data_IF_733851141673
#
_entry.id   IF_733851141673
#
_cell.length_a   1.000
_cell.length_b   1.000
_cell.length_c   1.000
_cell.angle_alpha   90.00
_cell.angle_beta   90.00
_cell.angle_gamma   90.00
#
_symmetry.space_group_name_H-M   'P 1'
#
loop_
_entity.id
_entity.type
_entity.pdbx_description
1 polymer ?
#
# COMPACT_ATOMS: atom_id res chain seq x y z
N UNK A 1 -30.39 2.98 -15.96
CA UNK A 1 -29.66 3.49 -17.28
C UNK A 1 -28.21 2.08 -16.78
N UNK A 2 -28.38 0.97 -17.23
CA UNK A 2 -27.45 0.10 -16.83
C UNK A 2 -26.30 -0.57 -17.62
N UNK A 3 -25.13 0.43 -17.05
CA UNK A 3 -23.89 0.52 -17.58
C UNK A 3 -22.88 -1.07 -16.45
N UNK A 4 -23.65 -1.99 -16.00
CA UNK A 4 -22.83 -3.07 -15.18
C UNK A 4 -22.49 -4.48 -16.30
N UNK A 5 -23.30 -4.29 -17.19
CA UNK A 5 -23.38 -5.41 -18.08
C UNK A 5 -21.42 -6.23 -18.43
N UNK A 6 -21.39 -4.97 -19.44
CA UNK A 6 -20.25 -5.63 -20.34
C UNK A 6 -18.46 -5.21 -19.22
N UNK A 7 -18.96 -4.76 -17.94
CA UNK A 7 -17.76 -4.37 -17.32
C UNK A 7 -17.51 -6.15 -16.28
N UNK A 8 -18.89 -6.85 -16.01
CA UNK A 8 -18.90 -7.96 -15.79
C UNK A 8 -18.08 -9.37 -16.98
N UNK A 9 -18.37 -9.22 -18.23
CA UNK A 9 -18.11 -9.61 -18.98
C UNK A 9 -16.44 -9.22 -18.99
N UNK A 10 -16.14 -8.54 -19.56
CA UNK A 10 -14.80 -7.65 -19.55
C UNK A 10 -13.88 -9.15 -18.64
N UNK A 11 -14.64 -8.96 -17.51
CA UNK A 11 -14.05 -9.36 -16.23
C UNK A 11 -13.79 -11.00 -16.35
N UNK A 12 -14.61 -11.56 -16.67
CA UNK A 12 -14.79 -13.16 -16.74
C UNK A 12 -13.74 -13.14 -18.00
N UNK A 13 -13.44 -12.50 -19.09
CA UNK A 13 -12.52 -12.55 -20.43
C UNK A 13 -10.67 -12.80 -19.99
N UNK A 14 -10.94 -12.08 -19.21
CA UNK A 14 -9.43 -11.69 -18.70
C UNK A 14 -8.85 -12.77 -17.58
N UNK A 15 -9.89 -13.31 -16.73
CA UNK A 15 -9.80 -14.84 -15.69
C UNK A 15 -9.11 -16.18 -16.56
N UNK A 16 -10.00 -16.28 -17.62
CA UNK A 16 -10.25 -17.54 -18.43
C UNK A 16 -8.43 -17.15 -19.43
N UNK A 17 -8.02 -15.91 -19.95
CA UNK A 17 -6.93 -16.14 -20.02
C UNK A 17 -5.94 -16.75 -19.10
N UNK A 18 -5.82 -16.07 -18.10
CA UNK A 18 -4.73 -16.20 -17.06
C UNK A 18 -5.06 -17.71 -16.34
N UNK A 19 -6.10 -18.22 -16.51
CA UNK A 19 -5.93 -19.86 -16.22
C UNK A 19 -5.68 -20.81 -17.53
N UNK A 20 -6.35 -20.75 -18.19
CA UNK A 20 -5.33 -21.20 -19.61
C UNK A 20 -3.95 -21.24 -19.04
N UNK A 21 -3.57 -19.88 -19.03
CA UNK A 21 -1.94 -19.61 -19.22
C UNK A 21 -1.68 -20.94 -18.20
N UNK A 22 -2.12 -20.75 -17.09
CA UNK A 22 -1.32 -21.72 -15.42
C UNK A 22 -1.62 -23.06 -15.78
N UNK A 23 -2.65 -24.04 -16.70
CA UNK A 23 -3.02 -24.74 -17.16
C UNK A 23 -1.78 -25.09 -18.02
N UNK A 24 -1.36 -24.61 -19.02
CA UNK A 24 -0.77 -24.45 -20.12
C UNK A 24 0.90 -24.29 -19.20
N UNK A 25 1.10 -23.99 -18.22
CA UNK A 25 2.60 -23.56 -17.60
C UNK A 25 2.96 -24.88 -16.31
N UNK A 26 1.80 -25.36 -16.03
CA UNK A 26 2.10 -26.62 -15.61
C UNK A 26 2.22 -27.56 -15.40
N UNK A 27 2.03 -27.78 -17.19
CA UNK A 27 2.58 -29.30 -17.69
C UNK A 27 4.56 -29.13 -17.76
N UNK A 28 5.13 -29.95 -17.31
CA UNK A 28 6.46 -30.51 -17.97
C UNK A 28 7.09 -30.12 -19.05
N UNK A 29 7.52 -29.23 -20.20
CA UNK A 29 7.97 -29.44 -21.22
C UNK A 29 9.02 -30.83 -21.72
N UNK A 30 8.60 -31.51 -22.65
CA UNK A 30 8.31 -32.82 -23.09
C UNK A 30 9.78 -32.78 -23.79
N UNK A 31 10.68 -31.97 -23.91
CA UNK A 31 12.41 -31.92 -24.79
C UNK A 31 12.91 -31.61 -24.28
N UNK A 32 14.19 -32.15 -23.66
CA UNK A 32 15.11 -31.77 -23.37
C UNK A 32 16.31 -30.82 -23.52
N UNK A 33 16.16 -30.29 -24.83
CA UNK A 33 17.07 -29.88 -25.26
C UNK A 33 16.77 -28.12 -25.35
N UNK A 34 17.89 -27.81 -24.45
CA UNK A 34 17.53 -26.27 -24.43
C UNK A 34 17.42 -26.12 -23.16
N UNK A 35 18.17 -24.43 -22.55
CA UNK A 35 18.53 -23.98 -21.73
C UNK A 35 17.20 -23.79 -21.10
N UNK A 36 16.83 -24.13 -19.22
CA UNK A 36 15.72 -23.81 -18.28
C UNK A 36 16.10 -22.25 -17.91
N UNK A 37 16.55 -21.92 -18.97
CA UNK A 37 16.76 -20.21 -18.68
C UNK A 37 16.43 -19.05 -18.91
N UNK A 38 15.79 -19.29 -20.95
CA UNK A 38 15.08 -18.62 -21.23
C UNK A 38 13.45 -18.56 -20.47
N UNK A 39 13.51 -17.89 -19.85
CA UNK A 39 12.48 -17.18 -18.60
C UNK A 39 11.00 -16.96 -19.88
N UNK A 40 10.48 -17.65 -20.24
CA UNK A 40 9.26 -17.20 -20.32
C UNK A 40 8.20 -16.89 -19.34
N UNK A 41 7.99 -15.58 -19.44
CA UNK A 41 7.61 -14.98 -18.32
C UNK A 41 6.54 -14.18 -18.79
N UNK A 42 5.07 -14.95 -18.93
CA UNK A 42 3.60 -14.50 -19.66
C UNK A 42 2.99 -13.34 -18.21
N UNK A 43 2.87 -12.10 -19.05
CA UNK A 43 2.61 -10.91 -18.08
C UNK A 43 0.89 -10.68 -18.68
N UNK A 44 0.23 -10.50 -17.86
CA UNK A 44 -1.27 -10.58 -18.11
C UNK A 44 -1.72 -8.99 -17.74
N UNK A 45 -1.93 -8.55 -17.99
CA UNK A 45 -2.54 -6.84 -17.99
C UNK A 45 -4.25 -7.18 -18.14
N UNK A 46 -4.88 -6.68 -16.87
CA UNK A 46 -6.34 -6.18 -16.54
C UNK A 46 -6.18 -4.77 -17.02
N UNK A 47 -7.15 -4.38 -18.07
CA UNK A 47 -7.24 -2.79 -18.10
C UNK A 47 -8.47 -2.64 -17.73
N UNK A 48 -9.32 -1.32 -17.63
CA UNK A 48 -10.55 -0.84 -17.93
C UNK A 48 -11.19 -0.41 -18.77
N UNK A 49 -11.81 0.16 -19.66
CA UNK A 49 -12.51 0.52 -20.87
C UNK A 49 -11.82 1.63 -20.60
N UNK A 50 -11.20 2.12 -21.33
CA UNK A 50 -10.33 3.86 -21.42
C UNK A 50 -8.68 3.16 -21.36
N UNK A 51 -8.22 2.00 -21.08
CA UNK A 51 -6.88 1.69 -21.23
C UNK A 51 -6.26 1.23 -19.65
N UNK A 52 -6.76 2.11 -18.59
CA UNK A 52 -6.05 2.28 -17.07
C UNK A 52 -5.89 0.82 -16.54
N UNK A 53 -4.92 0.40 -16.27
CA UNK A 53 -4.44 -0.85 -15.41
C UNK A 53 -4.75 -0.88 -13.98
N UNK A 54 -5.75 -2.04 -14.01
CA UNK A 54 -6.09 -2.58 -12.50
C UNK A 54 -5.19 -3.51 -11.79
N UNK A 55 -4.41 -4.68 -12.79
CA UNK A 55 -4.01 -5.59 -12.15
C UNK A 55 -3.23 -5.87 -13.47
N UNK A 56 -1.84 -6.56 -12.90
CA UNK A 56 -0.83 -7.38 -13.67
C UNK A 56 -0.40 -8.78 -13.21
N UNK A 57 -1.08 -10.06 -13.29
CA UNK A 57 -0.72 -11.44 -13.27
C UNK A 57 0.38 -11.47 -13.76
N UNK A 58 1.40 -11.92 -13.36
CA UNK A 58 2.81 -12.68 -14.21
C UNK A 58 3.02 -14.37 -13.49
N UNK A 59 2.81 -14.67 -14.45
CA UNK A 59 3.15 -16.47 -14.16
C UNK A 59 4.32 -17.11 -14.59
N UNK A 60 5.73 -17.12 -13.88
CA UNK A 60 6.93 -18.26 -14.12
C UNK A 60 7.21 -19.02 -13.99
N UNK A 61 7.92 -19.77 -14.74
CA UNK A 61 8.48 -20.91 -13.95
C UNK A 61 9.93 -20.59 -13.19
N UNK A 62 9.71 -21.57 -11.84
CA UNK A 62 10.76 -21.82 -11.11
C UNK A 62 11.84 -23.02 -11.46
N UNK A 63 11.44 -23.79 -11.34
CA UNK A 63 11.65 -25.17 -11.88
C UNK A 63 10.90 -25.94 -13.07
N UNK A 64 11.21 -27.03 -13.11
CA UNK A 64 10.29 -28.66 -13.74
C UNK A 64 9.26 -29.13 -13.02
N UNK A 65 9.34 -28.88 -11.68
CA UNK A 65 8.14 -28.77 -11.38
C UNK A 65 7.46 -28.14 -10.73
N UNK A 66 8.02 -26.40 -10.55
CA UNK A 66 7.40 -25.41 -9.72
C UNK A 66 7.42 -24.43 -10.85
N UNK A 67 5.77 -23.86 -10.51
CA UNK A 67 5.10 -22.63 -11.46
C UNK A 67 4.74 -21.28 -9.85
N UNK A 68 5.43 -20.14 -10.64
CA UNK A 68 4.96 -19.27 -9.55
C UNK A 68 3.75 -17.89 -10.44
N UNK A 69 3.05 -17.51 -9.46
CA UNK A 69 1.96 -16.30 -10.09
C UNK A 69 2.32 -15.52 -9.40
N UNK A 70 2.69 -14.42 -9.33
CA UNK A 70 2.51 -13.12 -9.07
C UNK A 70 1.28 -12.18 -8.92
N UNK A 71 0.50 -11.55 -8.69
CA UNK A 71 -0.71 -10.72 -8.81
C UNK A 71 -0.23 -9.10 -8.30
N UNK A 72 0.08 -8.37 -9.17
CA UNK A 72 0.32 -6.88 -8.65
C UNK A 72 -1.53 -6.00 -9.00
N UNK A 73 -1.89 -5.37 -7.74
CA UNK A 73 -2.81 -4.83 -7.84
C UNK A 73 -2.73 -3.27 -8.08
N UNK A 74 -2.66 -2.62 -8.92
CA UNK A 74 -2.76 -1.02 -8.88
C UNK A 74 -3.93 -0.59 -7.90
N UNK A 75 -3.82 -0.31 -6.52
CA UNK A 75 -4.48 0.49 -5.85
C UNK A 75 -4.46 1.83 -6.32
N UNK A 76 -5.69 2.67 -7.49
CA UNK A 76 -5.42 3.60 -8.12
C UNK A 76 -5.71 4.68 -7.23
N UNK A 77 -5.46 5.60 -6.50
CA UNK A 77 -5.59 7.35 -5.78
C UNK A 77 -6.10 7.01 -4.56
N UNK A 78 -5.94 7.70 -3.76
CA UNK A 78 -6.46 7.93 -2.36
C UNK A 78 -8.00 8.35 -2.37
N UNK A 79 -8.55 7.35 -1.69
CA UNK A 79 -10.15 7.97 -2.13
C UNK A 79 -10.91 9.02 -1.32
N UNK A 80 -11.50 9.80 -2.28
CA UNK A 80 -11.75 11.30 -1.96
C UNK A 80 -12.95 10.77 -0.30
N UNK A 81 -13.08 12.03 1.08
CA UNK A 81 -13.85 11.69 1.61
C UNK A 81 -14.94 11.83 1.07
N UNK A 82 -16.20 10.89 1.50
CA UNK A 82 -17.32 10.08 1.12
C UNK A 82 -18.38 11.56 1.40
N UNK A 83 -18.33 12.36 2.35
CA UNK A 83 -18.69 13.43 3.33
C UNK A 83 -18.43 14.52 2.14
N UNK A 84 -20.10 15.22 1.15
CA UNK A 84 -20.49 16.22 -0.04
C UNK A 84 -19.28 17.38 0.58
N UNK A 85 -19.07 18.07 -0.65
CA UNK A 85 -17.61 19.13 -0.59
C UNK A 85 -16.30 18.53 0.36
N UNK A 86 -16.01 17.81 0.59
CA UNK A 86 -14.85 17.21 0.86
C UNK A 86 -13.49 16.83 0.41
N UNK A 87 -12.66 17.91 -0.16
CA UNK A 87 -11.93 17.35 -0.67
C UNK A 87 -10.55 16.97 -0.38
N UNK A 88 -10.90 16.56 1.14
CA UNK A 88 -9.42 15.67 1.58
C UNK A 88 -9.64 14.47 1.47
N UNK A 89 -8.63 13.86 1.34
CA UNK A 89 -8.27 12.45 1.47
C UNK A 89 -9.06 11.69 2.66
N UNK A 90 -9.49 10.65 1.92
CA UNK A 90 -10.42 9.81 2.58
C UNK A 90 -9.02 8.75 3.32
N UNK A 91 -9.00 8.02 4.26
CA UNK A 91 -7.62 7.04 4.56
C UNK A 91 -8.68 5.93 5.37
N UNK A 92 -9.45 5.78 5.95
CA UNK A 92 -10.84 4.75 5.99
C UNK A 92 -11.92 4.80 6.44
N UNK A 93 -13.13 3.87 5.44
CA UNK A 93 -14.23 3.88 5.53
C UNK A 93 -14.67 4.42 4.60
N UNK A 94 -13.74 5.62 3.68
CA UNK A 94 -14.11 6.75 2.74
C UNK A 94 -14.29 7.82 3.29
N UNK A 95 -13.86 7.77 4.74
CA UNK A 95 -13.78 9.45 5.20
C UNK A 95 -12.03 9.78 5.62
N UNK A 96 -12.13 10.95 5.92
CA UNK A 96 -11.14 12.00 5.92
C UNK A 96 -11.11 12.10 7.55
N UNK A 97 -9.59 12.65 8.22
CA UNK A 97 -9.48 12.51 9.77
C UNK A 97 -10.12 13.09 10.17
N UNK A 98 -11.08 14.05 9.24
CA UNK A 98 -11.95 14.91 10.79
C UNK A 98 -13.65 14.20 10.35
N UNK A 99 -13.72 13.47 9.71
CA UNK A 99 -14.70 13.02 9.66
C UNK A 99 -14.64 11.61 10.03
N UNK A 100 -13.72 11.13 10.96
CA UNK A 100 -13.81 9.74 11.62
C UNK A 100 -13.16 8.74 10.60
N UNK A 101 -12.29 9.15 9.61
CA UNK A 101 -11.40 8.07 9.10
C UNK A 101 -10.27 7.49 9.48
N UNK A 102 -10.11 8.47 11.13
CA UNK A 102 -9.05 7.16 11.97
C UNK A 102 -9.58 6.94 13.33
N UNK A 103 -8.67 5.94 13.51
CA UNK A 103 -9.36 5.07 14.68
C UNK A 103 -9.27 6.10 16.12
N UNK A 104 -10.63 5.83 17.17
CA UNK A 104 -10.30 6.56 18.13
C UNK A 104 -9.23 6.31 19.16
N UNK A 105 -8.75 6.97 19.90
CA UNK A 105 -7.95 7.09 21.54
C UNK A 105 -8.42 5.68 21.92
N UNK A 106 -7.84 5.11 22.54
CA UNK A 106 -8.44 4.21 23.43
C UNK A 106 -8.27 4.59 25.04
N UNK A 107 -8.20 5.52 25.16
CA UNK A 107 -8.21 6.43 26.88
C UNK A 107 -9.49 5.88 26.49
N UNK A 108 -10.24 6.11 27.96
CA UNK A 108 -11.46 6.11 28.22
C UNK A 108 -11.69 7.46 28.16
N UNK A 109 -13.01 8.16 27.87
CA UNK A 109 -13.34 9.62 27.71
C UNK A 109 -12.97 10.11 26.57
N UNK A 110 -11.81 9.94 25.77
CA UNK A 110 -11.66 10.36 24.74
C UNK A 110 -11.82 10.34 23.01
N UNK A 111 -12.67 11.59 22.74
CA UNK A 111 -13.14 11.41 21.45
C UNK A 111 -12.02 11.87 20.37
N UNK A 112 -10.68 11.99 20.30
CA UNK A 112 -9.70 12.55 19.13
C UNK A 112 -9.14 11.24 18.75
N UNK A 113 -8.68 11.60 18.16
CA UNK A 113 -8.38 10.50 16.80
C UNK A 113 -7.04 9.59 17.45
N UNK A 114 -6.19 8.76 17.25
CA UNK A 114 -5.60 7.99 17.84
C UNK A 114 -4.69 8.25 16.33
N UNK A 115 -3.41 8.54 16.96
CA UNK A 115 -2.12 9.08 16.03
C UNK A 115 -1.45 7.80 15.97
N UNK A 116 -0.97 7.12 16.94
CA UNK A 116 -0.20 5.60 16.64
C UNK A 116 -0.53 4.72 17.96
N UNK A 117 -0.48 3.91 18.23
CA UNK A 117 -0.44 2.47 19.73
C UNK A 117 -1.62 2.65 19.83
N UNK A 118 -2.94 3.21 18.84
CA UNK A 118 -4.05 3.09 19.74
C UNK A 118 -4.45 4.29 20.30
N UNK A 119 -3.38 5.63 20.63
CA UNK A 119 -3.44 6.47 21.61
C UNK A 119 -3.54 8.06 20.46
N UNK A 120 -4.13 8.63 21.19
CA UNK A 120 -3.97 10.56 20.66
C UNK A 120 -2.92 11.00 20.93
N UNK A 121 -2.24 12.08 20.29
CA UNK A 121 -1.49 12.84 20.96
C UNK A 121 -1.12 12.72 22.28
N UNK A 122 -2.33 13.86 23.59
CA UNK A 122 -2.13 13.77 24.43
C UNK A 122 -2.02 12.33 25.88
N UNK A 123 -2.45 11.29 24.49
CA UNK A 123 -2.35 10.25 25.42
C UNK A 123 -1.05 9.20 24.83
N UNK A 124 0.10 9.49 24.75
CA UNK A 124 1.09 8.81 24.24
C UNK A 124 0.40 8.24 22.54
N UNK A 125 0.05 8.81 21.45
CA UNK A 125 0.19 8.72 20.77
C UNK A 125 1.11 9.49 19.56
N UNK A 126 1.68 8.68 19.39
CA UNK A 126 3.41 9.02 18.25
C UNK A 126 4.67 9.34 18.87
N UNK A 127 5.66 9.58 18.03
CA UNK A 127 6.59 9.87 19.08
C UNK A 127 7.40 11.00 19.62
N UNK A 128 7.22 11.49 20.94
CA UNK A 128 8.28 12.81 21.34
C UNK A 128 9.36 12.52 20.82
N UNK A 129 10.31 14.38 20.84
CA UNK A 129 11.73 14.34 20.25
C UNK A 129 12.27 13.53 21.76
N UNK A 130 13.50 12.92 21.58
CA UNK A 130 14.68 13.12 21.83
C UNK A 130 14.99 13.61 22.82
N UNK A 131 15.40 14.91 22.28
CA UNK A 131 16.24 15.83 23.20
C UNK A 131 15.45 15.88 24.53
N UNK A 132 16.51 16.16 25.53
CA UNK A 132 15.41 16.89 26.81
C UNK A 132 14.81 17.91 26.92
N UNK A 133 13.86 17.51 27.78
CA UNK A 133 12.73 18.37 27.65
C UNK A 133 11.78 18.82 26.65
N UNK A 134 12.14 17.81 25.59
CA UNK A 134 11.75 18.70 24.41
C UNK A 134 10.16 17.46 24.41
N UNK A 135 8.79 18.25 24.56
CA UNK A 135 7.82 17.66 24.14
C UNK A 135 6.97 17.91 22.88
N UNK A 136 8.00 18.31 22.00
CA UNK A 136 7.53 18.30 20.06
C UNK A 136 7.46 17.11 19.52
N UNK A 137 6.70 16.92 18.63
CA UNK A 137 6.09 16.16 17.71
C UNK A 137 8.04 15.03 16.86
N UNK A 138 8.21 14.26 16.57
CA UNK A 138 9.28 13.87 16.02
C UNK A 138 8.70 12.53 15.53
N UNK A 139 9.78 12.27 13.99
CA UNK A 139 9.30 11.43 12.98
C UNK A 139 10.68 10.07 13.18
N UNK A 140 10.03 9.19 12.84
CA UNK A 140 11.68 8.31 12.08
C UNK A 140 12.31 9.01 11.18
N UNK A 141 12.06 9.39 10.64
CA UNK A 141 12.95 10.26 9.10
C UNK A 141 13.56 11.61 9.83
N UNK A 142 12.96 11.56 10.89
CA UNK A 142 13.76 12.64 11.24
C UNK A 142 15.15 12.46 12.64
N UNK A 143 15.17 11.09 12.65
CA UNK A 143 16.36 10.43 13.92
C UNK A 143 15.28 10.51 15.38
N UNK A 144 14.43 10.85 15.57
CA UNK A 144 13.51 11.04 16.12
C UNK A 144 13.45 12.24 17.33
N UNK A 145 13.99 13.18 16.47
CA UNK A 145 13.71 14.63 16.66
C UNK A 145 12.86 15.88 16.53
N UNK A 146 12.52 16.39 16.86
CA UNK A 146 11.22 17.41 16.14
C UNK A 146 12.16 18.63 14.91
N UNK A 147 11.23 18.84 14.17
CA UNK A 147 11.70 19.82 13.27
C UNK A 147 13.04 20.85 13.56
N UNK A 148 12.95 21.49 14.77
CA UNK A 148 13.84 22.20 15.38
C UNK A 148 15.08 21.81 15.35
N UNK A 149 15.12 20.64 16.34
CA UNK A 149 16.41 19.99 16.81
C UNK A 149 16.98 18.79 15.37
N UNK A 150 16.45 18.67 14.61
CA UNK A 150 16.71 17.76 13.64
C UNK A 150 17.60 18.79 12.79
N UNK A 151 17.12 20.08 12.68
CA UNK A 151 17.89 20.85 12.03
C UNK A 151 19.53 21.40 12.77
N UNK A 152 19.32 21.93 13.88
CA UNK A 152 20.72 21.73 14.71
C UNK A 152 21.64 20.75 14.63
N UNK A 153 20.77 19.17 14.67
CA UNK A 153 21.85 18.28 14.55
C UNK A 153 22.61 18.15 13.13
N UNK A 154 22.00 19.03 11.84
CA UNK A 154 22.70 18.93 10.95
C UNK A 154 23.76 20.45 10.98
N UNK A 155 23.63 21.54 11.33
CA UNK A 155 24.28 22.46 11.83
C UNK A 155 25.51 22.28 12.67
N UNK A 156 26.34 20.85 13.19
CA UNK A 156 26.88 20.54 13.74
C UNK A 156 27.29 21.10 14.88
N UNK A 157 26.50 20.85 16.01
CA UNK A 157 26.62 21.33 17.16
C UNK A 157 26.78 20.42 18.03
N UNK A 158 27.95 19.40 18.44
CA UNK A 158 28.26 18.58 19.58
C UNK A 158 27.40 19.39 20.63
N UNK A 159 26.05 18.92 21.13
CA UNK A 159 25.99 18.70 22.78
C UNK A 159 26.11 17.26 23.20
N UNK A 160 27.24 17.38 23.56
CA UNK A 160 27.65 16.24 24.58
C UNK A 160 26.44 16.45 25.36
N UNK A 161 25.85 15.10 25.89
CA UNK A 161 25.49 14.57 26.71
C UNK A 161 26.23 14.14 28.12
N UNK A 162 26.58 14.61 28.87
CA UNK A 162 27.05 14.09 30.13
C UNK A 162 26.18 13.49 30.84
#
# INVERSE_FOLDING_TARGET
MPFHGIAALYRRSFWIRVIVAILAYSRPPTTTRGSYAARCRQSFRHRRPGGQLVSEVEIYRININCVSIKVKTKRWGSVKCIVEECERRGKSRGLCWAHGGGTKCSAPSCTKVAVSNGCCWAHGGGKRCAYDGCNKAAYERTHNYCAKHHDQLKDGNEVLHV
#
